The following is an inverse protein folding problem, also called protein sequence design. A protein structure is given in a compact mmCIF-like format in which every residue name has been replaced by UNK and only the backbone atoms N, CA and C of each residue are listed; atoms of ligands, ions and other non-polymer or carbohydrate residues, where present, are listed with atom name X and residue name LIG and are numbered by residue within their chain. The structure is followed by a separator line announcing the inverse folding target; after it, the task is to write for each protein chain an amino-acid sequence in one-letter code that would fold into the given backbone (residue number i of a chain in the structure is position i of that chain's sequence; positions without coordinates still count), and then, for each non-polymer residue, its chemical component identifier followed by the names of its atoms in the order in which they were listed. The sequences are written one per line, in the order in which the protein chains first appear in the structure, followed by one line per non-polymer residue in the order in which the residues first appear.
data_IF_891495824374
#
_entry.id   IF_891495824374
#
_cell.length_a   1.000
_cell.length_b   1.000
_cell.length_c   1.000
_cell.angle_alpha   90.00
_cell.angle_beta   90.00
_cell.angle_gamma   90.00
#
_symmetry.space_group_name_H-M   'P 1'
#
loop_
_entity.id
_entity.type
_entity.pdbx_description
1 polymer ?
#
# COMPACT_ATOMS: atom_id res chain seq x y z
N UNK A 1 5.01 -13.31 4.05
CA UNK A 1 4.23 -12.34 3.64
C UNK A 1 4.03 -11.32 3.22
N UNK A 2 4.57 -10.64 1.45
CA UNK A 2 5.71 -9.26 1.78
C UNK A 2 4.45 -8.21 1.88
N UNK A 3 3.00 -8.37 1.64
CA UNK A 3 2.14 -7.49 1.14
C UNK A 3 0.92 -6.96 2.77
N UNK A 4 1.12 -8.03 3.84
CA UNK A 4 0.48 -7.96 5.09
C UNK A 4 1.36 -6.24 5.89
N UNK A 5 -0.07 -6.00 6.37
CA UNK A 5 0.54 -4.59 6.97
C UNK A 5 2.08 -4.96 8.48
N UNK A 6 2.26 -4.11 8.78
CA UNK A 6 3.12 -4.63 10.28
C UNK A 6 2.35 -4.67 11.31
N UNK A 7 0.97 -4.41 11.26
CA UNK A 7 0.18 -4.78 12.51
C UNK A 7 0.19 -6.44 12.31
N UNK A 8 -0.64 -6.85 11.20
CA UNK A 8 -1.28 -8.13 10.61
C UNK A 8 0.10 -8.99 11.15
N UNK A 9 1.33 -8.67 10.98
CA UNK A 9 2.92 -9.35 10.78
C UNK A 9 2.67 -9.84 12.47
N UNK A 10 2.29 -8.54 13.16
CA UNK A 10 2.38 -9.07 14.77
C UNK A 10 1.11 -9.33 15.36
N UNK A 11 0.03 -9.82 14.72
CA UNK A 11 -0.96 -10.87 14.94
C UNK A 11 -2.32 -10.35 15.57
N UNK A 12 -2.21 -9.00 15.46
CA UNK A 12 -3.56 -8.34 15.56
C UNK A 12 -4.50 -8.83 14.33
N UNK A 13 -6.03 -8.63 14.83
CA UNK A 13 -6.90 -8.58 14.06
C UNK A 13 -6.76 -7.59 12.94
N UNK A 14 -7.01 -8.22 11.45
CA UNK A 14 -7.05 -6.99 10.22
C UNK A 14 -8.15 -6.22 10.22
N UNK A 15 -8.41 -5.02 9.73
CA UNK A 15 -8.72 -3.98 9.71
C UNK A 15 -8.92 -3.57 8.53
N UNK A 16 -9.70 -2.81 8.01
CA UNK A 16 -9.45 -2.10 6.89
C UNK A 16 -8.14 -1.22 5.94
N UNK A 17 -8.04 -0.56 7.45
CA UNK A 17 -6.54 -0.01 7.09
C UNK A 17 -5.45 -0.83 6.53
N UNK A 18 -5.43 -2.35 7.11
CA UNK A 18 -4.08 -3.22 6.60
C UNK A 18 -4.46 -3.42 5.14
N UNK A 19 -5.71 -3.20 4.46
CA UNK A 19 -6.61 -2.94 3.32
C UNK A 19 -5.37 -2.26 2.37
N UNK A 20 -5.96 -1.03 2.84
CA UNK A 20 -4.92 0.06 2.16
C UNK A 20 -3.44 0.09 2.24
N UNK A 21 -2.93 -0.21 3.54
CA UNK A 21 -1.79 -0.58 3.08
C UNK A 21 -1.28 -1.78 2.45
N UNK A 22 -2.15 -2.70 2.27
CA UNK A 22 -1.94 -3.84 0.97
C UNK A 22 -1.64 -2.84 0.04
N UNK A 23 -2.40 -2.29 -0.29
CA UNK A 23 -2.56 -1.31 -1.92
C UNK A 23 -1.23 -0.97 -2.15
N UNK A 24 -1.32 -0.02 -0.89
CA UNK A 24 0.20 0.75 -0.98
C UNK A 24 1.66 -0.17 -1.33
N UNK A 25 1.46 -1.34 -0.76
CA UNK A 25 2.67 -2.25 -1.10
C UNK A 25 2.63 -2.35 -2.44
N UNK A 26 1.30 -3.29 -3.25
CA UNK A 26 0.72 -3.42 -4.35
C UNK A 26 1.38 -2.56 -5.52
N UNK A 27 1.00 -1.35 -5.07
CA UNK A 27 1.53 -0.12 -5.84
C UNK A 27 3.13 0.25 -6.10
N UNK A 28 3.86 0.11 -4.92
CA UNK A 28 5.09 -0.29 -4.67
C UNK A 28 5.44 -1.33 -5.90
N UNK A 29 4.79 -2.46 -5.46
CA UNK A 29 5.95 -3.58 -6.97
C UNK A 29 5.27 -3.65 -7.98
N UNK A 30 3.89 -2.59 -8.13
CA UNK A 30 3.59 -2.50 -9.57
C UNK A 30 4.78 -1.32 -10.08
N UNK A 31 5.08 -0.53 -9.29
CA UNK A 31 5.99 0.15 -10.15
C UNK A 31 7.77 -0.54 -9.53
N UNK A 32 8.12 -1.91 -9.30
CA UNK A 32 8.95 -2.49 -9.63
C UNK A 32 9.68 -1.82 -8.43
N UNK A 33 9.18 -0.75 -7.48
CA UNK A 33 9.93 -1.06 -6.01
C UNK A 33 9.76 -2.26 -5.09
N UNK A 34 11.00 -2.17 -4.35
CA UNK A 34 11.56 -3.65 -3.97
C UNK A 34 11.79 -3.62 -2.26
N UNK A 35 10.65 -2.33 -1.63
CA UNK A 35 11.32 -1.98 -0.22
C UNK A 35 11.63 -2.95 0.92
N UNK A 36 11.43 -4.48 0.72
CA UNK A 36 11.91 -5.68 1.52
C UNK A 36 12.42 -6.48 0.23
N UNK A 37 13.72 -6.24 0.55
CA UNK A 37 14.82 -7.25 0.21
C UNK A 37 14.27 -9.10 0.00
N UNK A 38 14.36 -9.38 -1.08
CA UNK A 38 14.41 -10.77 -0.88
C UNK A 38 15.47 -11.42 0.07
N UNK A 39 15.76 -11.90 0.68
CA UNK A 39 16.88 -12.56 1.85
C UNK A 39 17.46 -13.59 0.51
N UNK A 40 18.71 -14.03 0.94
CA UNK A 40 19.16 -14.43 -0.25
C UNK A 40 18.57 -16.02 -0.09
N UNK A 41 17.48 -16.52 0.72
CA UNK A 41 17.53 -17.94 1.35
C UNK A 41 15.63 -18.06 0.65
N UNK A 42 15.50 -19.63 1.02
CA UNK A 42 14.46 -19.95 0.33
C UNK A 42 13.11 -19.80 1.30
N UNK A 43 13.48 -19.56 2.70
CA UNK A 43 12.55 -19.26 3.47
C UNK A 43 12.80 -18.12 3.81
N UNK A 44 12.60 -16.92 3.69
CA UNK A 44 12.53 -15.57 4.07
C UNK A 44 12.25 -15.60 5.25
N UNK A 45 13.14 -15.09 6.52
CA UNK A 45 13.12 -15.43 7.81
C UNK A 45 11.72 -14.51 8.24
N UNK A 46 10.35 -14.95 8.54
CA UNK A 46 9.13 -13.54 9.06
C UNK A 46 9.69 -13.00 10.10
N UNK A 47 10.75 -12.95 10.48
CA UNK A 47 11.48 -12.26 11.20
C UNK A 47 12.24 -10.92 10.57
N UNK A 48 12.72 -11.26 9.70
CA UNK A 48 13.97 -10.39 8.81
C UNK A 48 12.59 -9.32 7.90
N UNK A 49 12.24 -9.96 7.40
CA UNK A 49 10.97 -9.10 6.82
C UNK A 49 9.59 -8.41 7.78
N UNK A 50 9.37 -8.70 8.85
CA UNK A 50 9.19 -7.95 9.95
C UNK A 50 9.77 -6.97 10.23
N UNK A 51 11.03 -6.70 10.66
CA UNK A 51 12.16 -6.33 10.31
C UNK A 51 12.06 -4.83 9.73
N UNK A 52 12.18 -5.58 8.52
CA UNK A 52 12.30 -4.84 7.40
C UNK A 52 10.85 -4.03 7.30
N UNK A 53 10.06 -4.25 7.29
CA UNK A 53 8.61 -3.58 7.49
C UNK A 53 8.68 -2.41 8.45
N UNK A 54 9.01 -3.01 9.74
CA UNK A 54 8.70 -2.27 10.86
C UNK A 54 9.89 -0.91 10.69
N UNK A 55 11.00 -1.11 10.13
CA UNK A 55 12.07 0.05 9.19
C UNK A 55 11.56 0.89 8.71
N UNK A 56 10.44 0.45 7.53
CA UNK A 56 10.02 1.10 6.54
C UNK A 56 8.48 1.94 7.13
N UNK A 57 7.68 1.32 8.27
CA UNK A 57 6.79 1.83 8.97
C UNK A 57 7.20 3.27 9.40
N UNK A 58 8.49 3.02 10.31
CA UNK A 58 8.97 4.00 10.95
C UNK A 58 9.54 5.23 9.92
N UNK A 59 10.02 5.14 8.67
CA UNK A 59 10.27 6.04 8.11
C UNK A 59 10.18 5.92 6.38
N UNK A 60 9.24 5.95 6.15
CA UNK A 60 8.44 5.66 4.60
C UNK A 60 9.57 5.90 3.60
N UNK A 61 9.46 7.52 3.80
CA UNK A 61 10.40 8.10 2.76
C UNK A 61 11.65 7.47 2.27
N UNK A 62 12.49 7.10 3.90
CA UNK A 62 13.82 7.03 3.46
C UNK A 62 14.46 5.83 2.45
N UNK A 63 13.13 4.88 2.04
CA UNK A 63 13.14 3.33 1.82
C UNK A 63 12.86 3.92 0.21
N UNK A 64 12.49 5.33 -0.41
CA UNK A 64 12.04 5.90 -1.81
C UNK A 64 12.35 6.62 -2.03
N UNK A 65 13.38 6.58 -3.39
CA UNK A 65 14.03 7.48 -4.62
C UNK A 65 13.01 8.79 -4.24
N UNK A 66 13.34 10.12 -4.65
CA UNK A 66 12.87 11.39 -4.28
C UNK A 66 11.42 11.07 -5.05
N UNK A 67 11.46 10.76 -6.29
CA UNK A 67 10.00 10.70 -7.28
C UNK A 67 9.18 10.07 -6.88
N UNK A 68 9.24 8.90 -6.15
CA UNK A 68 8.10 8.17 -5.34
C UNK A 68 8.34 8.21 -3.85
N UNK A 69 8.52 9.41 -3.04
CA UNK A 69 8.38 9.93 -1.52
C UNK A 69 6.69 10.10 -1.74
N UNK A 70 6.07 9.95 -2.74
CA UNK A 70 4.77 10.73 -2.38
C UNK A 70 4.08 9.26 -2.25
N UNK A 71 4.51 8.01 -2.11
CA UNK A 71 4.01 6.36 -1.78
C UNK A 71 4.02 6.77 -0.59
N UNK A 72 5.73 7.32 -0.10
CA UNK A 72 5.59 7.11 1.54
C UNK A 72 5.03 8.18 2.33
N UNK A 73 4.42 9.19 1.77
CA UNK A 73 3.09 9.75 2.52
C UNK A 73 2.09 9.46 2.22
N UNK A 74 1.65 9.24 1.26
CA UNK A 74 0.25 8.30 1.45
C UNK A 74 0.33 6.69 2.29
N UNK A 75 1.34 5.89 2.42
CA UNK A 75 1.45 5.06 3.35
C UNK A 75 1.53 5.56 4.68
N UNK A 76 2.09 6.90 4.68
CA UNK A 76 1.24 7.73 6.67
C UNK A 76 0.48 8.43 6.88
N UNK A 77 -0.65 8.57 5.58
CA UNK A 77 -1.33 9.01 5.63
C UNK A 77 -2.79 8.26 5.90
N UNK A 78 -2.71 6.46 5.03
CA UNK A 78 -3.37 5.18 5.66
C UNK A 78 -3.24 5.27 6.79
N UNK A 79 -1.50 5.26 7.18
CA UNK A 79 -1.55 5.01 8.86
C UNK A 79 -1.90 5.75 10.04
N UNK A 80 -1.73 6.56 9.92
CA UNK A 80 -2.20 8.08 10.98
C UNK A 80 -3.70 8.11 11.19
N UNK A 81 -4.85 6.95 10.05
CA UNK A 81 -5.91 6.94 10.40
C UNK A 81 -6.18 5.64 11.42
N UNK A 82 -5.06 4.87 11.54
CA UNK A 82 -5.74 3.07 12.13
C UNK A 82 -6.35 3.16 12.94
N UNK A 83 -7.18 3.88 14.02
CA UNK A 83 -7.35 4.09 15.32
C UNK A 83 -8.73 4.77 14.90
N UNK A 84 -8.79 5.88 14.18
CA UNK A 84 -10.14 6.65 13.60
C UNK A 84 -11.14 6.04 12.27
N UNK A 85 -10.47 5.01 11.60
CA UNK A 85 -11.06 4.88 10.74
C UNK A 85 -10.78 5.57 9.22
N UNK A 86 -10.70 4.98 8.02
CA UNK A 86 -9.96 5.08 7.06
C UNK A 86 -11.03 6.33 6.39
N UNK A 87 -10.56 8.08 5.94
CA UNK A 87 -11.54 8.94 4.84
C UNK A 87 -10.76 8.14 3.65
N UNK A 88 -11.66 7.62 2.90
CA UNK A 88 -11.33 7.19 1.45
C UNK A 88 -10.94 8.40 0.42
N UNK A 89 -11.82 9.66 1.27
CA UNK A 89 -11.48 10.75 0.34
C UNK A 89 -10.50 11.79 0.29
N UNK A 90 -9.93 11.90 1.51
CA UNK A 90 -8.53 12.06 1.98
C UNK A 90 -7.38 11.16 1.07
N UNK A 91 -7.60 9.94 0.75
CA UNK A 91 -6.50 9.22 0.47
C UNK A 91 -6.95 9.39 -1.29
N UNK A 92 -8.08 9.48 -1.81
CA UNK A 92 -8.16 10.10 -3.08
C UNK A 92 -7.73 11.41 -3.64
N UNK A 93 -8.35 12.09 -2.76
CA UNK A 93 -7.38 13.84 -2.98
C UNK A 93 -5.88 13.44 -3.14
N UNK A 94 -5.48 12.85 -1.99
CA UNK A 94 -3.47 12.90 -1.91
C UNK A 94 -3.65 12.34 -3.55
N UNK A 95 -4.46 11.09 -3.94
CA UNK A 95 -3.72 10.54 -5.24
C UNK A 95 -3.95 11.43 -6.07
N UNK A 96 -4.97 12.30 -6.07
CA UNK A 96 -5.15 13.27 -7.20
C UNK A 96 -4.33 14.51 -7.47
N UNK A 97 -4.10 14.53 -5.79
CA UNK A 97 -3.06 16.14 -6.44
C UNK A 97 -1.87 15.42 -6.56
N UNK A 98 -1.20 14.46 -6.71
CA UNK A 98 0.03 14.05 -6.74
C UNK A 98 0.20 13.17 -8.38
N UNK A 99 -1.04 12.60 -8.96
CA UNK A 99 -0.79 12.21 -9.94
C UNK A 99 -2.37 12.68 -10.65
N UNK A 100 -1.81 14.14 -11.19
CA UNK A 100 -2.77 15.67 -11.96
C UNK A 100 -3.53 14.86 -12.95
N UNK A 101 -2.91 13.71 -14.12
CA UNK A 101 -3.59 13.01 -14.84
C UNK A 101 -4.20 12.15 -14.74
N UNK A 102 -5.00 11.70 -13.20
CA UNK A 102 -5.12 10.24 -13.05
C UNK A 102 -6.05 10.98 -11.73
N UNK A 103 -7.46 10.76 -12.20
CA UNK A 103 -8.38 10.78 -11.56
C UNK A 103 -8.81 10.08 -10.40
N UNK A 104 -8.96 9.31 -8.95
CA UNK A 104 -9.20 8.35 -8.14
C UNK A 104 -10.83 8.30 -8.01
N UNK A 105 -11.47 9.44 -8.26
CA UNK A 105 -13.38 9.56 -8.32
C UNK A 105 -13.80 9.35 -9.37
N UNK A 106 -13.18 9.17 -10.61
CA UNK A 106 -14.15 8.50 -11.23
C UNK A 106 -14.87 7.09 -11.35
N UNK A 107 -16.20 7.01 -11.89
CA UNK A 107 -16.35 5.53 -11.24
C UNK A 107 -15.88 4.60 -12.38
N UNK A 108 -15.49 3.36 -11.79
CA UNK A 108 -14.93 2.34 -12.81
C UNK A 108 -16.13 1.72 -13.42
N UNK A 109 -15.77 2.11 -14.72
CA UNK A 109 -16.79 1.62 -15.30
C UNK A 109 -17.01 0.40 -15.76
N UNK A 110 -17.70 -0.52 -15.72
CA UNK A 110 -17.76 -2.37 -15.39
C UNK A 110 -18.98 -2.26 -16.77
N UNK A 111 -18.49 -3.36 -17.53
CA UNK A 111 -19.60 -4.22 -18.31
C UNK A 111 -19.67 -6.03 -18.18
N UNK A 112 -20.99 -6.28 -18.10
CA UNK A 112 -20.90 -7.69 -17.83
C UNK A 112 -20.85 -8.29 -19.11
N UNK A 113 -20.06 -8.94 -19.66
CA UNK A 113 -20.62 -10.16 -21.20
C UNK A 113 -20.36 -11.57 -20.90
N UNK A 114 -21.62 -11.96 -21.45
CA UNK A 114 -21.36 -13.57 -20.71
C UNK A 114 -21.06 -13.87 -19.55
N UNK A 115 -21.43 -13.23 -18.00
CA UNK A 115 -21.15 -13.47 -17.00
C UNK A 115 -19.77 -13.25 -16.53
N UNK A 116 -18.51 -12.59 -17.28
CA UNK A 116 -17.75 -12.39 -17.03
C UNK A 116 -17.75 -10.43 -16.49
N UNK A 117 -17.37 -9.76 -16.02
CA UNK A 117 -17.12 -8.49 -15.64
C UNK A 117 -15.57 -8.03 -16.36
N UNK A 118 -15.98 -7.17 -17.09
CA UNK A 118 -14.80 -5.91 -18.28
C UNK A 118 -14.80 -5.12 -17.40
N UNK A 119 -13.48 -4.58 -16.51
CA UNK A 119 -13.34 -3.24 -16.69
C UNK A 119 -13.01 -2.39 -17.52
N UNK A 120 -13.51 -1.31 -18.31
CA UNK A 120 -13.50 -0.36 -19.27
C UNK A 120 -12.94 0.86 -18.57
#
# INVERSE_FOLDING_TARGET
MWNKSPYANLGHPFTETDDYVTIVFLLMRCLNLSPFKPGNQPFDCPFFRAAQKAQFHHSPKSFLSHEYQWIGKLYNLVESQRFTGINIDAVKDYIQNVLSNFDPKTDITTTRIDGRMTIN
#
